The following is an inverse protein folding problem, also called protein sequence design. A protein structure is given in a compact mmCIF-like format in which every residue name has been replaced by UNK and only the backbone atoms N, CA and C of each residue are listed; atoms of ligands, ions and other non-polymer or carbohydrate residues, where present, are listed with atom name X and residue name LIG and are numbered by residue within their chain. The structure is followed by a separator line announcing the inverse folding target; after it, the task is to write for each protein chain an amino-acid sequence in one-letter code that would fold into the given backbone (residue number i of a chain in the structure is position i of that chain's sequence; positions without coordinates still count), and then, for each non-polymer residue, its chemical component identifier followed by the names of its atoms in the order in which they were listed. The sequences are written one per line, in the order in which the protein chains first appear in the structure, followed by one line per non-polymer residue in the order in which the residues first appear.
data_IF_403263990002
#
_entry.id   IF_403263990002
#
_cell.length_a   1.000
_cell.length_b   1.000
_cell.length_c   1.000
_cell.angle_alpha   90.00
_cell.angle_beta   90.00
_cell.angle_gamma   90.00
#
_symmetry.space_group_name_H-M   'P 1'
#
loop_
_entity.id
_entity.type
_entity.pdbx_description
1 polymer ?
#
# COMPACT_ATOMS: atom_id res chain seq x y z
N UNK A 1 9.42 15.06 2.92
CA UNK A 1 9.05 14.27 2.62
C UNK A 1 9.67 12.81 3.43
N UNK A 2 9.25 12.71 4.18
CA UNK A 2 9.91 11.04 5.56
C UNK A 2 10.62 10.28 4.31
N UNK A 3 12.10 9.76 4.73
CA UNK A 3 12.74 9.40 4.09
C UNK A 3 12.33 7.74 3.86
N UNK A 4 11.97 7.34 4.89
CA UNK A 4 10.87 5.98 4.67
C UNK A 4 10.22 5.77 3.42
N UNK A 5 9.14 6.68 3.01
CA UNK A 5 8.17 6.55 1.62
C UNK A 5 9.29 6.40 0.92
N UNK A 6 9.85 7.35 0.39
CA UNK A 6 10.95 6.84 -0.77
C UNK A 6 11.17 5.83 -1.02
N UNK A 7 11.96 5.16 0.33
CA UNK A 7 12.93 3.94 -0.29
C UNK A 7 11.59 2.77 -0.15
N UNK A 8 10.82 2.97 0.80
CA UNK A 8 9.30 1.83 0.19
C UNK A 8 9.15 2.15 -0.90
N UNK A 9 8.82 2.84 -2.01
CA UNK A 9 8.22 2.78 -3.11
C UNK A 9 9.24 2.36 -4.36
N UNK A 10 10.84 2.92 -3.86
CA UNK A 10 11.99 2.25 -4.87
C UNK A 10 11.47 0.90 -4.91
N UNK A 11 11.62 0.51 -3.35
CA UNK A 11 12.03 -1.56 -3.02
C UNK A 11 10.61 -2.16 -3.48
N UNK A 12 9.11 -1.26 -3.71
CA UNK A 12 8.22 -2.04 -4.24
C UNK A 12 8.42 -1.82 -5.78
N UNK A 13 8.66 -1.06 -6.63
CA UNK A 13 8.63 -0.87 -7.67
C UNK A 13 10.19 -1.77 -8.56
N UNK A 14 10.83 -1.87 -8.18
CA UNK A 14 12.23 -3.10 -8.15
C UNK A 14 11.65 -4.31 -7.24
N UNK A 15 10.69 -4.56 -6.61
CA UNK A 15 10.45 -5.84 -6.38
C UNK A 15 11.12 -6.31 -5.26
N UNK A 16 11.81 -5.63 -4.52
CA UNK A 16 13.12 -5.49 -3.34
C UNK A 16 12.17 -5.82 -1.86
N UNK A 17 10.84 -5.93 -2.16
CA UNK A 17 10.17 -5.22 -0.80
C UNK A 17 10.17 -7.14 0.05
N UNK A 18 10.16 -6.78 1.43
CA UNK A 18 10.31 -8.73 2.11
C UNK A 18 8.83 -8.77 2.10
N UNK A 19 8.96 -9.37 0.73
CA UNK A 19 7.90 -10.96 0.67
C UNK A 19 7.95 -12.13 0.80
N UNK A 20 7.38 -12.98 1.07
CA UNK A 20 7.69 -14.23 1.73
C UNK A 20 8.58 -15.07 0.40
N UNK A 21 8.98 -14.76 -1.28
CA UNK A 21 9.51 -15.34 -2.20
C UNK A 21 10.90 -14.75 -1.91
N UNK A 22 11.12 -13.15 -1.47
CA UNK A 22 12.00 -12.66 -1.57
C UNK A 22 13.17 -13.02 0.01
N UNK A 23 12.49 -13.49 0.66
CA UNK A 23 12.45 -13.82 2.42
C UNK A 23 12.88 -15.38 2.06
N UNK A 24 12.47 -16.47 1.05
CA UNK A 24 12.82 -17.70 0.92
C UNK A 24 14.51 -17.17 0.18
N UNK A 25 14.32 -16.45 -0.94
CA UNK A 25 15.63 -16.17 -1.65
C UNK A 25 16.77 -15.93 -0.96
N UNK A 26 16.61 -14.82 0.46
CA UNK A 26 17.40 -14.51 1.37
C UNK A 26 17.81 -15.43 2.12
N UNK A 27 17.25 -16.49 2.28
CA UNK A 27 17.77 -17.92 3.49
C UNK A 27 16.94 -17.11 4.90
N UNK A 28 16.03 -16.68 4.76
CA UNK A 28 15.00 -16.51 6.33
C UNK A 28 13.93 -16.97 6.19
N UNK A 29 13.42 -17.45 5.44
CA UNK A 29 11.91 -18.49 5.42
C UNK A 29 12.26 -19.70 4.27
N UNK A 30 11.32 -21.02 4.73
CA UNK A 30 11.44 -22.28 3.91
C UNK A 30 10.51 -21.68 2.56
N UNK A 31 9.42 -21.34 2.66
CA UNK A 31 8.34 -21.49 2.13
C UNK A 31 7.84 -20.46 1.62
N UNK A 32 7.96 -19.97 0.12
CA UNK A 32 7.01 -18.66 -0.11
C UNK A 32 5.62 -18.55 -0.52
N UNK A 33 5.04 -19.45 -0.19
CA UNK A 33 3.31 -19.46 0.32
C UNK A 33 2.74 -17.91 0.69
N UNK A 34 2.11 -17.70 0.33
CA UNK A 34 0.53 -16.58 0.50
C UNK A 34 -0.17 -17.32 2.07
N UNK A 35 -0.03 -16.77 3.20
CA UNK A 35 -1.02 -17.70 3.97
C UNK A 35 -2.74 -17.03 3.95
N UNK A 36 -2.82 -16.07 2.71
CA UNK A 36 -4.24 -16.01 2.48
C UNK A 36 -4.48 -16.95 1.47
N UNK A 37 -4.47 -17.14 0.36
CA UNK A 37 -4.49 -17.95 -1.15
C UNK A 37 -3.74 -19.54 -1.21
N UNK A 38 -2.76 -19.27 -0.37
CA UNK A 38 -1.68 -20.61 -0.57
C UNK A 38 -1.10 -20.67 -1.94
N UNK A 39 -0.61 -19.31 -2.68
CA UNK A 39 0.22 -18.79 -4.15
C UNK A 39 1.06 -18.54 -3.65
N UNK A 40 2.16 -18.34 -4.25
CA UNK A 40 3.23 -18.32 -4.44
C UNK A 40 3.64 -16.41 -4.15
N UNK A 41 3.57 -15.77 -2.80
CA UNK A 41 3.61 -14.16 -2.20
C UNK A 41 4.84 -13.77 -2.60
N UNK A 42 4.97 -13.55 -3.70
CA UNK A 42 5.84 -12.11 -4.86
C UNK A 42 5.38 -10.67 -4.19
N UNK A 43 6.32 -9.41 -4.37
CA UNK A 43 6.30 -8.44 -4.05
C UNK A 43 4.71 -8.38 -5.21
N UNK A 44 4.77 -8.05 -6.42
CA UNK A 44 2.99 -7.99 -7.12
C UNK A 44 2.14 -9.03 -6.82
N UNK A 45 2.43 -9.78 -5.88
CA UNK A 45 1.27 -10.62 -5.41
C UNK A 45 0.58 -9.80 -4.26
N UNK A 46 1.49 -9.53 -3.63
CA UNK A 46 1.04 -8.65 -2.09
C UNK A 46 0.21 -7.34 -2.66
N UNK A 47 0.60 -6.30 -3.62
CA UNK A 47 0.11 -5.34 -4.41
C UNK A 47 -0.95 -5.45 -5.01
N UNK A 48 -0.76 -5.97 -5.75
CA UNK A 48 -1.68 -6.11 -6.86
C UNK A 48 -2.63 -7.40 -7.43
N UNK A 49 -2.10 -8.78 -7.06
CA UNK A 49 -1.88 -9.47 -8.28
C UNK A 49 -3.01 -11.31 -7.54
N UNK A 50 -2.96 -10.82 -5.64
CA UNK A 50 -3.85 -11.99 -5.34
C UNK A 50 -5.14 -12.02 -5.63
N UNK A 51 -5.80 -13.08 -6.02
CA UNK A 51 -6.94 -13.49 -6.09
C UNK A 51 -8.09 -13.22 -5.19
N UNK A 52 -7.07 -14.14 -4.09
CA UNK A 52 -8.18 -13.67 -2.83
C UNK A 52 -8.41 -12.53 -2.11
N UNK A 53 -7.58 -11.93 -2.11
CA UNK A 53 -7.72 -10.48 -1.71
C UNK A 53 -8.58 -9.64 -2.88
N UNK A 54 -8.66 -10.18 -3.88
CA UNK A 54 -8.87 -9.14 -4.60
C UNK A 54 -10.57 -9.81 -4.60
N UNK A 55 -10.83 -10.97 -4.50
CA UNK A 55 -12.50 -11.43 -3.93
C UNK A 55 -13.37 -10.98 -2.48
N UNK A 56 -12.32 -10.91 -1.94
CA UNK A 56 -12.25 -10.46 -0.48
C UNK A 56 -12.46 -9.16 -0.49
N UNK A 57 -12.39 -8.35 -1.15
CA UNK A 57 -12.77 -6.91 -1.31
C UNK A 57 -11.40 -6.24 -0.60
N UNK A 58 -10.07 -6.97 -0.33
CA UNK A 58 -9.41 -5.72 0.37
C UNK A 58 -8.25 -5.38 -0.14
N UNK A 59 -8.16 -5.08 -1.45
CA UNK A 59 -7.61 -3.92 -2.29
C UNK A 59 -8.86 -2.63 -1.98
N UNK A 60 -10.35 -2.90 -2.64
CA UNK A 60 -11.31 -2.09 -2.74
C UNK A 60 -11.14 -1.49 -1.03
N UNK A 61 -11.08 -1.88 0.05
CA UNK A 61 -10.66 -1.46 1.40
C UNK A 61 -9.41 -0.78 1.47
N UNK A 62 -8.38 -1.11 0.95
CA UNK A 62 -7.37 -0.28 1.23
C UNK A 62 -7.35 0.99 0.61
N UNK A 63 -8.07 0.82 -0.89
CA UNK A 63 -7.52 2.05 -1.69
C UNK A 63 -9.17 3.10 -1.52
N UNK A 64 -10.14 2.81 -0.84
CA UNK A 64 -11.05 3.55 -0.38
C UNK A 64 -10.57 4.28 1.33
N UNK A 65 -10.15 3.40 1.61
CA UNK A 65 -9.07 4.40 2.83
C UNK A 65 -8.08 5.19 2.29
N UNK A 66 -7.33 5.19 1.06
CA UNK A 66 -6.56 6.19 0.62
C UNK A 66 -7.20 7.47 -0.04
N UNK A 67 -8.30 6.88 -0.21
CA UNK A 67 -9.42 8.20 -1.08
C UNK A 67 -10.15 8.88 -0.21
N UNK A 68 -10.39 8.23 1.08
CA UNK A 68 -11.11 8.91 2.17
C UNK A 68 -10.23 9.65 3.06
N UNK A 69 -9.23 9.60 2.88
CA UNK A 69 -8.04 10.37 3.34
C UNK A 69 -7.67 11.71 2.20
N UNK A 70 -7.40 11.44 1.40
CA UNK A 70 -7.40 12.72 0.15
C UNK A 70 -8.92 13.61 0.21
N UNK A 71 -10.49 13.17 0.40
CA UNK A 71 -10.89 13.75 0.53
C UNK A 71 -11.26 14.51 2.05
N UNK A 72 -10.45 14.03 2.84
CA UNK A 72 -10.84 14.80 4.11
C UNK A 72 -9.79 15.83 4.01
N UNK A 73 -8.58 15.41 3.36
CA UNK A 73 -7.54 16.89 3.20
C UNK A 73 -7.75 18.18 1.92
N UNK A 74 -8.45 17.46 1.14
CA UNK A 74 -8.78 18.25 0.79
C UNK A 74 -10.44 19.54 1.17
N UNK A 75 -11.09 18.65 1.59
CA UNK A 75 -12.06 19.39 2.24
C UNK A 75 -11.70 20.30 3.72
N UNK A 76 -10.57 19.82 4.06
CA UNK A 76 -9.97 20.83 5.23
C UNK A 76 -9.10 22.63 4.70
N UNK A 77 -8.60 21.72 3.00
CA UNK A 77 -8.05 22.60 2.58
C UNK A 77 -9.10 23.93 2.18
N UNK A 78 -9.95 23.47 1.64
CA UNK A 78 -11.47 23.91 0.98
C UNK A 78 -11.84 25.04 2.48
N UNK A 79 -12.23 24.19 3.46
CA UNK A 79 -12.68 25.13 4.70
C UNK A 79 -11.64 26.51 5.21
N UNK A 80 -10.17 25.55 5.14
CA UNK A 80 -9.22 26.91 5.39
C UNK A 80 -9.11 28.03 4.77
N UNK A 81 -9.69 27.75 2.98
CA UNK A 81 -9.82 28.95 2.25
C UNK A 81 -10.92 29.12 2.25
N UNK A 82 -12.13 29.20 2.35
CA UNK A 82 -13.54 29.68 2.77
C UNK A 82 -13.12 30.44 4.01
N UNK A 83 -12.47 30.28 4.78
CA UNK A 83 -12.00 30.65 6.13
C UNK A 83 -11.90 32.58 6.21
N UNK A 84 -12.79 33.56 6.14
CA UNK A 84 -12.89 34.93 6.41
C UNK A 84 -11.08 35.72 6.56
N UNK A 85 -11.35 35.06 7.43
CA UNK A 85 -9.53 35.06 8.55
C UNK A 85 -8.38 34.74 8.20
N UNK A 86 -8.35 34.11 6.85
CA UNK A 86 -7.32 33.23 6.30
C UNK A 86 -7.18 34.59 5.16
N UNK A 87 -8.07 35.22 4.70
CA UNK A 87 -8.00 36.66 3.58
C UNK A 87 -7.23 37.41 4.38
N UNK A 88 -6.20 37.62 4.55
CA UNK A 88 -4.90 39.14 4.91
C UNK A 88 -3.80 38.66 4.02
#
# INVERSE_FOLDING_TARGET
MAPLRISFLVRALSGHLPSNANLVRWGMKDDPTCPICQGKETTEHVLSSSKVSLSQGRYTWRHNRVLQYLAIAISDVKACLCDPRQRH
#
